data_IF_632914906653
#
_entry.id   IF_632914906653
#
_cell.length_a   1.000
_cell.length_b   1.000
_cell.length_c   1.000
_cell.angle_alpha   90.00
_cell.angle_beta   90.00
_cell.angle_gamma   90.00
#
_symmetry.space_group_name_H-M   'P 1'
#
loop_
_entity.id
_entity.type
_entity.pdbx_description
1 polymer ?
#
# COMPACT_ATOMS: atom_id res chain seq x y z
N UNK A 1 7.13 28.19 -25.52
CA UNK A 1 5.51 27.62 -24.79
C UNK A 1 4.67 26.83 -25.60
N UNK A 2 5.00 25.61 -25.36
CA UNK A 2 3.50 25.01 -26.26
C UNK A 2 2.29 25.58 -25.47
N UNK A 3 1.53 26.05 -26.91
CA UNK A 3 0.43 26.67 -26.88
C UNK A 3 -0.28 25.67 -27.12
N UNK A 4 -1.01 25.37 -25.45
CA UNK A 4 -2.34 24.38 -25.04
C UNK A 4 -3.76 24.57 -26.10
N UNK A 5 -3.74 23.68 -26.72
CA UNK A 5 -5.03 23.97 -27.86
C UNK A 5 -6.35 23.49 -26.99
N UNK A 6 -6.89 24.62 -26.46
CA UNK A 6 -7.81 24.77 -25.80
C UNK A 6 -8.92 24.11 -26.61
N UNK A 7 -9.37 24.22 -28.27
CA UNK A 7 -10.12 23.68 -28.67
C UNK A 7 -10.24 22.60 -28.71
N UNK A 8 -9.03 21.92 -28.96
CA UNK A 8 -8.45 20.43 -29.12
C UNK A 8 -8.97 19.65 -27.88
N UNK A 9 -8.99 20.22 -26.72
CA UNK A 9 -9.09 19.74 -25.07
C UNK A 9 -10.48 20.13 -25.55
N UNK A 10 -11.69 20.66 -25.30
CA UNK A 10 -12.59 20.91 -25.30
C UNK A 10 -13.33 20.26 -26.24
N UNK A 11 -13.03 19.84 -27.18
CA UNK A 11 -13.56 18.23 -27.83
C UNK A 11 -13.65 17.05 -27.48
N UNK A 12 -12.19 17.01 -26.55
CA UNK A 12 -12.01 15.71 -25.77
C UNK A 12 -12.47 15.73 -24.83
N UNK A 13 -12.99 16.97 -24.25
CA UNK A 13 -13.64 16.58 -22.75
C UNK A 13 -15.01 16.53 -22.97
N UNK A 14 -16.06 17.02 -24.19
CA UNK A 14 -17.26 16.58 -24.78
C UNK A 14 -17.50 14.98 -25.06
N UNK A 15 -16.58 14.50 -25.55
CA UNK A 15 -16.68 13.14 -25.91
C UNK A 15 -16.28 11.96 -24.67
N UNK A 16 -15.60 12.43 -23.51
CA UNK A 16 -15.45 12.15 -22.29
C UNK A 16 -16.52 11.99 -21.51
N UNK A 17 -17.56 13.08 -21.91
CA UNK A 17 -18.61 13.36 -21.09
C UNK A 17 -19.79 12.87 -21.33
N UNK A 18 -19.91 12.35 -23.15
CA UNK A 18 -20.84 11.25 -23.29
C UNK A 18 -20.60 9.86 -23.41
N UNK A 19 -19.61 10.22 -23.28
CA UNK A 19 -19.04 8.30 -22.71
C UNK A 19 -19.91 7.80 -21.26
N UNK A 20 -19.18 8.74 -20.60
CA UNK A 20 -19.66 9.09 -18.97
C UNK A 20 -21.05 9.42 -18.69
N UNK A 21 -22.26 10.01 -19.62
CA UNK A 21 -23.47 9.96 -19.21
C UNK A 21 -23.87 8.57 -19.35
N UNK A 22 -23.38 7.71 -20.37
CA UNK A 22 -23.70 6.47 -20.86
C UNK A 22 -23.73 5.34 -19.50
N UNK A 23 -23.00 5.53 -18.59
CA UNK A 23 -22.29 4.97 -17.25
C UNK A 23 -23.40 4.88 -16.22
N UNK A 24 -23.77 4.37 -15.40
CA UNK A 24 -24.30 4.56 -13.94
C UNK A 24 -23.70 5.14 -13.38
N UNK A 25 -24.40 5.90 -12.45
CA UNK A 25 -25.02 7.16 -11.59
C UNK A 25 -23.31 7.24 -10.70
N UNK A 26 -23.42 5.74 -9.82
CA UNK A 26 -22.44 5.32 -9.00
C UNK A 26 -20.58 5.15 -9.54
N UNK A 27 -21.11 4.95 -11.11
CA UNK A 27 -19.31 4.90 -11.43
C UNK A 27 -19.01 5.83 -12.75
N UNK A 28 -20.14 7.15 -12.79
CA UNK A 28 -19.79 8.26 -13.60
C UNK A 28 -18.43 9.15 -13.21
N UNK A 29 -18.80 9.18 -11.65
CA UNK A 29 -17.05 10.12 -11.49
C UNK A 29 -15.75 9.56 -11.37
N UNK A 30 -15.99 8.26 -11.66
CA UNK A 30 -14.51 6.99 -11.65
C UNK A 30 -14.79 6.93 -13.10
N UNK A 31 -15.31 6.44 -13.82
CA UNK A 31 -15.53 6.98 -15.66
C UNK A 31 -14.54 8.16 -16.20
N UNK A 32 -15.04 9.19 -15.55
CA UNK A 32 -14.45 10.57 -15.99
C UNK A 32 -13.23 10.48 -15.37
N UNK A 33 -12.95 10.06 -14.15
CA UNK A 33 -11.31 10.19 -13.93
C UNK A 33 -9.79 9.50 -14.99
N UNK A 34 -10.74 8.32 -15.09
CA UNK A 34 -10.04 7.26 -15.63
C UNK A 34 -9.79 7.68 -17.34
N UNK A 35 -11.10 8.03 -17.93
CA UNK A 35 -11.13 8.72 -19.22
C UNK A 35 -10.29 10.02 -19.31
N UNK A 36 -10.28 11.00 -18.52
CA UNK A 36 -9.73 12.02 -18.51
C UNK A 36 -7.78 11.97 -18.33
N UNK A 37 -8.14 10.85 -17.45
CA UNK A 37 -6.50 10.29 -17.29
C UNK A 37 -5.76 9.97 -18.38
N UNK A 38 -6.34 9.19 -19.13
CA UNK A 38 -5.82 8.65 -20.44
C UNK A 38 -6.15 9.85 -21.44
N UNK A 39 -6.91 10.64 -21.70
CA UNK A 39 -6.61 12.14 -22.51
C UNK A 39 -5.98 13.40 -22.19
N UNK A 40 -5.43 12.92 -21.25
CA UNK A 40 -4.53 14.22 -20.81
C UNK A 40 -3.20 13.75 -20.48
N UNK A 41 -3.09 12.78 -20.61
CA UNK A 41 -1.98 12.10 -19.92
C UNK A 41 -0.18 12.61 -20.68
N UNK A 42 -0.55 13.50 -21.90
CA UNK A 42 0.56 14.12 -21.96
C UNK A 42 1.06 15.66 -21.31
N UNK A 43 0.01 15.60 -20.68
CA UNK A 43 -0.05 16.88 -19.91
C UNK A 43 1.20 16.83 -18.38
N UNK A 44 2.84 17.62 -18.74
CA UNK A 44 3.34 17.36 -17.56
C UNK A 44 2.81 18.01 -16.26
N UNK A 45 3.15 16.83 -15.91
CA UNK A 45 2.56 17.08 -14.17
C UNK A 45 3.86 18.41 -13.52
N UNK A 46 2.58 19.27 -13.26
CA UNK A 46 3.61 20.51 -12.56
C UNK A 46 4.30 20.03 -11.38
N UNK A 47 5.04 19.24 -10.89
CA UNK A 47 5.25 19.33 -9.58
C UNK A 47 5.54 20.32 -9.20
N UNK A 48 5.35 21.29 -8.08
CA UNK A 48 5.68 22.26 -6.98
C UNK A 48 6.58 21.74 -6.24
N UNK A 49 8.11 22.40 -6.33
CA UNK A 49 9.58 22.35 -5.75
C UNK A 49 10.06 20.94 -6.49
N UNK A 50 11.68 21.11 -6.51
CA UNK A 50 12.44 22.07 -6.12
C UNK A 50 13.95 21.57 -5.98
N UNK A 51 14.71 20.96 -7.01
CA UNK A 51 16.27 20.71 -6.98
C UNK A 51 16.52 19.48 -6.22
N UNK A 52 17.46 19.14 -6.84
CA UNK A 52 18.50 19.17 -7.45
C UNK A 52 18.96 17.56 -7.81
N UNK A 53 19.45 17.05 -9.06
CA UNK A 53 20.04 16.23 -9.80
C UNK A 53 21.13 15.54 -9.40
N UNK A 54 21.78 14.72 -9.14
CA UNK A 54 22.83 13.45 -8.79
C UNK A 54 22.95 12.40 -9.96
N UNK A 55 24.25 12.49 -10.70
CA UNK A 55 24.43 11.68 -11.89
C UNK A 55 24.47 10.20 -11.55
N UNK A 56 24.09 9.64 -13.22
CA UNK A 56 24.10 8.06 -13.48
C UNK A 56 25.67 8.20 -14.04
N UNK A 57 26.06 6.62 -13.93
CA UNK A 57 27.00 6.76 -13.66
C UNK A 57 26.67 5.23 -14.83
N UNK A 58 27.25 4.92 -15.94
CA UNK A 58 26.82 3.78 -16.82
C UNK A 58 28.06 2.76 -16.10
N UNK A 59 27.19 1.04 -16.68
CA UNK A 59 27.84 0.46 -17.00
C UNK A 59 27.18 -0.83 -17.85
N UNK A 60 27.12 -1.30 -18.95
CA UNK A 60 27.31 -2.27 -19.74
C UNK A 60 26.58 -3.35 -19.58
N UNK A 61 25.98 -3.89 -20.60
CA UNK A 61 25.20 -4.91 -21.02
C UNK A 61 26.00 -6.32 -21.19
N UNK A 62 25.56 -7.30 -20.40
CA UNK A 62 25.65 -8.67 -22.15
C UNK A 62 24.41 -9.62 -21.17
N UNK A 63 23.47 -10.20 -22.43
CA UNK A 63 22.30 -10.82 -22.36
C UNK A 63 22.58 -12.65 -22.20
N UNK A 64 22.20 -13.03 -21.49
CA UNK A 64 21.23 -14.52 -22.08
C UNK A 64 20.11 -14.28 -22.00
N UNK A 65 19.17 -15.10 -22.94
CA UNK A 65 17.58 -15.32 -22.09
C UNK A 65 17.00 -16.57 -21.16
N UNK A 66 16.45 -16.22 -20.68
CA UNK A 66 15.53 -17.10 -20.50
C UNK A 66 14.33 -16.46 -19.32
N UNK A 67 12.87 -16.46 -20.48
CA UNK A 67 11.40 -15.97 -20.06
C UNK A 67 11.37 -14.73 -19.33
N UNK A 68 10.30 -13.79 -20.00
CA UNK A 68 9.75 -12.59 -20.31
C UNK A 68 9.46 -12.04 -18.61
N UNK A 69 10.01 -10.93 -18.11
CA UNK A 69 10.06 -10.19 -17.38
C UNK A 69 8.48 -9.60 -17.46
N UNK A 70 7.32 -10.24 -16.54
CA UNK A 70 6.06 -9.34 -15.70
C UNK A 70 6.81 -7.68 -15.34
N UNK A 71 7.30 -6.78 -16.21
CA UNK A 71 7.26 -5.87 -15.42
C UNK A 71 7.33 -5.64 -13.38
N UNK A 72 8.55 -6.26 -13.03
CA UNK A 72 8.58 -6.21 -11.25
C UNK A 72 7.89 -4.94 -10.84
N UNK A 73 7.25 -4.85 -10.12
CA UNK A 73 7.01 -3.81 -9.67
C UNK A 73 7.53 -3.56 -8.59
N UNK A 74 8.45 -2.25 -8.62
CA UNK A 74 9.39 -2.18 -7.53
C UNK A 74 8.58 -1.71 -6.36
N UNK A 75 9.20 -2.36 -5.14
CA UNK A 75 8.80 -2.30 -4.09
C UNK A 75 8.92 -0.18 -3.53
N UNK A 76 7.88 0.00 -3.00
CA UNK A 76 8.17 1.27 -2.53
C UNK A 76 9.26 1.19 -1.37
N UNK A 77 9.69 2.49 -1.03
CA UNK A 77 11.01 2.94 -0.53
C UNK A 77 11.47 2.32 1.02
N UNK A 78 9.63 2.60 1.42
CA UNK A 78 9.65 2.66 2.83
C UNK A 78 9.53 1.21 3.70
N UNK A 79 9.10 0.26 1.86
CA UNK A 79 8.90 -1.23 2.21
C UNK A 79 10.23 -1.88 2.20
N UNK A 80 11.23 -1.42 0.77
CA UNK A 80 12.20 -1.76 0.10
C UNK A 80 13.13 -1.65 1.62
N UNK A 81 13.04 -0.87 2.26
CA UNK A 81 14.05 -0.16 3.78
C UNK A 81 13.87 -0.96 4.47
N UNK A 82 12.54 -1.61 5.00
CA UNK A 82 11.94 -2.50 5.93
C UNK A 82 12.99 -3.77 5.76
N UNK A 83 12.24 -4.18 4.36
CA UNK A 83 12.74 -5.45 4.08
C UNK A 83 14.12 -5.94 4.27
N UNK A 84 14.99 -4.79 3.80
CA UNK A 84 16.49 -4.74 3.78
C UNK A 84 16.95 -5.31 5.41
N UNK A 85 15.99 -3.97 6.02
CA UNK A 85 16.69 -3.85 7.50
C UNK A 85 16.30 -5.08 8.39
N UNK A 86 15.25 -5.75 7.97
CA UNK A 86 14.92 -7.09 8.98
C UNK A 86 14.75 -8.44 8.24
N UNK A 87 15.43 -8.63 7.22
CA UNK A 87 16.03 -9.51 6.53
C UNK A 87 14.52 -10.22 5.92
N UNK A 88 13.43 -9.44 5.18
CA UNK A 88 12.18 -10.20 4.58
C UNK A 88 12.58 -9.93 3.43
N UNK A 89 12.77 -11.17 2.41
CA UNK A 89 12.83 -11.47 1.43
C UNK A 89 11.56 -11.17 -0.01
N UNK A 90 12.14 -10.51 -0.95
CA UNK A 90 11.09 -10.38 -2.02
C UNK A 90 9.75 -11.29 -2.30
N UNK A 91 10.33 -12.56 -2.33
CA UNK A 91 9.51 -13.64 -2.14
C UNK A 91 8.69 -14.19 -1.30
N UNK A 92 9.10 -13.27 -0.07
CA UNK A 92 7.90 -13.64 1.39
C UNK A 92 6.88 -12.65 1.03
N UNK A 93 7.27 -11.38 0.60
CA UNK A 93 5.98 -10.81 0.29
C UNK A 93 5.39 -10.97 -1.47
N UNK A 94 5.88 -11.33 -2.02
CA UNK A 94 5.04 -12.28 -3.17
C UNK A 94 4.17 -12.97 -3.07
N UNK A 95 4.33 -13.76 -1.78
CA UNK A 95 3.65 -14.66 -1.25
C UNK A 95 2.33 -14.52 -0.03
N UNK A 96 2.37 -13.53 0.37
CA UNK A 96 1.58 -12.68 1.08
C UNK A 96 0.66 -11.28 -0.02
N UNK A 97 1.42 -11.17 -0.65
CA UNK A 97 0.63 -9.80 -2.01
C UNK A 97 0.55 -10.27 -3.15
N UNK A 98 -0.13 -9.63 -3.87
CA UNK A 98 -0.15 -9.79 -5.27
C UNK A 98 0.45 -8.19 -5.97
N UNK A 99 1.85 -7.99 -5.98
CA UNK A 99 2.42 -6.74 -5.74
C UNK A 99 2.01 -6.00 -7.10
N UNK A 100 2.60 -7.04 -8.35
CA UNK A 100 2.41 -6.83 -9.71
C UNK A 100 0.81 -6.96 -10.41
N UNK A 101 -0.14 -6.83 -9.34
CA UNK A 101 -1.72 -6.02 -9.36
C UNK A 101 -2.18 -4.66 -8.92
N UNK A 102 -2.45 -4.02 -10.07
CA UNK A 102 -3.32 -3.12 -9.64
C UNK A 102 -4.35 -2.89 -9.52
N UNK A 103 -5.41 -2.63 -8.27
CA UNK A 103 -4.60 -3.01 -6.84
C UNK A 103 -3.69 -3.66 -6.54
N UNK A 104 -2.96 -3.63 -5.68
CA UNK A 104 -1.90 -4.08 -4.62
C UNK A 104 -2.95 -4.97 -4.17
N UNK A 105 -3.30 -6.25 -3.97
CA UNK A 105 -4.21 -7.79 -3.08
C UNK A 105 -3.42 -8.23 -1.74
N UNK A 106 -4.03 -7.89 -0.97
CA UNK A 106 -3.39 -8.75 0.06
C UNK A 106 -4.10 -10.48 -0.07
N UNK A 107 -3.29 -11.56 -0.26
CA UNK A 107 -3.28 -13.09 -0.40
C UNK A 107 -3.25 -13.99 0.95
N UNK A 108 -2.19 -13.71 1.61
CA UNK A 108 -2.20 -14.19 3.10
C UNK A 108 -3.72 -14.01 3.86
N UNK A 109 -3.32 -15.46 5.07
CA UNK A 109 -4.61 -16.06 5.64
C UNK A 109 -3.77 -16.07 7.20
N UNK A 110 -4.44 -15.60 7.88
CA UNK A 110 -4.32 -16.43 9.36
C UNK A 110 -4.40 -17.04 9.79
N UNK A 111 -4.00 -18.04 10.17
CA UNK A 111 -4.09 -19.61 10.38
C UNK A 111 -4.10 -19.57 12.07
N UNK A 112 -3.77 -18.68 12.81
CA UNK A 112 -4.23 -19.28 14.30
C UNK A 112 -5.80 -19.02 14.81
N UNK A 113 -5.60 -20.11 15.67
CA UNK A 113 -6.95 -19.91 16.86
C UNK A 113 -6.88 -19.36 17.82
N UNK A 114 -5.66 -18.73 17.84
CA UNK A 114 -5.97 -17.35 19.56
C UNK A 114 -6.83 -16.12 18.65
N UNK A 115 -7.36 -15.96 19.36
CA UNK A 115 -7.85 -14.49 18.93
C UNK A 115 -6.91 -13.43 18.84
N UNK A 116 -6.43 -12.47 19.89
CA UNK A 116 -5.74 -12.03 20.62
C UNK A 116 -4.38 -11.98 19.54
N UNK A 117 -3.88 -13.01 18.87
CA UNK A 117 -2.58 -13.65 17.98
C UNK A 117 -3.14 -13.05 16.66
N UNK A 118 -4.52 -13.65 16.04
CA UNK A 118 -5.38 -12.92 14.90
C UNK A 118 -4.93 -11.69 14.96
N UNK A 119 -5.80 -11.01 15.44
CA UNK A 119 -5.90 -9.68 16.05
C UNK A 119 -4.27 -9.03 15.72
N UNK A 120 -3.29 -9.13 16.35
CA UNK A 120 -2.04 -8.57 16.28
C UNK A 120 -1.41 -8.88 15.30
N UNK A 121 -1.84 -9.80 14.23
CA UNK A 121 -1.32 -10.90 12.37
C UNK A 121 -2.04 -9.41 11.70
N UNK A 122 -3.16 -9.15 12.15
CA UNK A 122 -4.43 -8.56 11.02
C UNK A 122 -3.52 -7.10 10.94
N UNK A 123 -3.43 -6.84 12.00
CA UNK A 123 -2.83 -5.07 12.61
C UNK A 123 -1.57 -4.92 11.92
N UNK A 124 -1.01 -5.80 12.11
CA UNK A 124 0.91 -5.65 11.43
C UNK A 124 0.50 -5.61 9.61
N UNK A 125 -0.14 -7.02 9.11
CA UNK A 125 -0.17 -6.78 7.94
C UNK A 125 -1.40 -5.63 7.14
N UNK A 126 -2.03 -5.13 7.98
CA UNK A 126 -3.01 -4.35 7.36
C UNK A 126 -1.63 -2.89 7.22
N UNK A 127 -0.78 -2.48 8.37
CA UNK A 127 0.11 -1.47 8.52
C UNK A 127 1.14 -1.87 7.18
N UNK A 128 1.36 -2.98 6.69
CA UNK A 128 2.12 -3.35 5.63
C UNK A 128 1.44 -3.07 4.28
N UNK A 129 0.23 -3.67 3.89
CA UNK A 129 -0.31 -3.41 3.49
C UNK A 129 -0.71 -1.79 3.08
N UNK A 130 -0.33 -0.78 4.17
CA UNK A 130 -0.48 0.37 3.43
C UNK A 130 0.65 0.97 3.43
N UNK A 131 1.78 0.58 3.50
CA UNK A 131 2.86 0.47 3.37
C UNK A 131 3.69 0.31 1.34
N UNK A 132 2.41 -0.59 1.20
CA UNK A 132 3.14 -0.78 -0.06
C UNK A 132 1.89 -0.17 -1.04
N UNK A 133 0.89 0.29 -0.45
CA UNK A 133 0.10 1.06 -1.13
C UNK A 133 1.21 2.71 -1.22
N UNK A 134 1.06 3.28 0.05
CA UNK A 134 0.91 4.57 0.10
C UNK A 134 2.41 4.79 -0.07
N UNK A 135 3.60 4.08 0.21
CA UNK A 135 5.05 4.26 0.89
C UNK A 135 4.92 4.91 2.03
N UNK A 136 4.18 4.49 3.00
CA UNK A 136 4.01 4.10 4.42
C UNK A 136 3.29 3.27 5.27
N UNK A 137 3.86 2.94 5.96
CA UNK A 137 3.86 1.93 7.44
C UNK A 137 3.68 3.03 8.51
N UNK A 138 2.04 3.45 8.29
CA UNK A 138 1.21 4.26 8.75
C UNK A 138 -0.28 4.33 8.42
N UNK A 139 -1.21 4.15 9.45
CA UNK A 139 -2.32 3.81 9.28
C UNK A 139 -3.51 4.93 10.19
N UNK A 140 -4.83 5.57 9.50
CA UNK A 140 -5.25 5.93 11.10
C UNK A 140 -6.21 4.89 11.87
N UNK A 141 -5.95 4.86 12.95
CA UNK A 141 -6.43 3.89 14.10
C UNK A 141 -8.07 3.44 13.52
N UNK A 142 -9.29 4.54 12.80
CA UNK A 142 -10.29 4.09 12.47
C UNK A 142 -10.48 3.16 11.25
N UNK A 143 -9.52 3.58 10.51
CA UNK A 143 -9.34 2.53 9.47
C UNK A 143 -8.74 1.00 9.87
N UNK A 144 -7.78 1.21 10.24
CA UNK A 144 -7.28 0.27 11.17
C UNK A 144 -7.87 -0.58 12.43
N UNK A 145 -8.93 -0.12 12.55
CA UNK A 145 -9.75 -0.90 13.44
C UNK A 145 -11.19 -1.75 12.64
N UNK A 146 -11.32 -0.72 11.31
CA UNK A 146 -12.27 -1.33 10.21
C UNK A 146 -11.89 -2.47 9.51
N UNK A 147 -10.37 -2.54 8.94
CA UNK A 147 -9.75 -3.50 8.28
C UNK A 147 -9.79 -5.07 9.07
N UNK A 148 -9.86 -4.67 10.68
CA UNK A 148 -10.15 -5.73 11.61
C UNK A 148 -11.25 -6.41 11.54
N UNK A 149 -12.37 -5.26 11.76
CA UNK A 149 -14.03 -5.41 11.79
C UNK A 149 -14.21 -6.49 10.89
N UNK A 150 -13.84 -6.15 9.43
CA UNK A 150 -13.99 -6.59 8.16
C UNK A 150 -13.76 -8.17 7.76
N UNK A 151 -12.53 -8.35 8.98
CA UNK A 151 -11.67 -9.70 8.86
C UNK A 151 -12.11 -10.18 9.59
N UNK A 152 -13.43 -9.92 10.63
CA UNK A 152 -14.15 -11.19 11.56
C UNK A 152 -13.35 -10.95 12.85
N UNK A 153 -12.17 -9.97 12.91
CA UNK A 153 -10.97 -10.49 14.07
C UNK A 153 -11.47 -9.47 15.51
N UNK A 154 -12.43 -8.55 14.68
CA UNK A 154 -12.54 -7.83 16.24
C UNK A 154 -13.56 -8.04 17.07
N UNK A 155 -13.43 -7.48 18.38
CA UNK A 155 -13.74 -7.94 19.64
C UNK A 155 -13.80 -6.85 20.69
N UNK A 156 -14.56 -6.92 22.04
CA UNK A 156 -14.53 -6.09 23.27
C UNK A 156 -13.43 -5.82 23.64
N UNK A 157 -12.48 -7.37 23.47
CA UNK A 157 -10.77 -7.18 23.95
C UNK A 157 -9.88 -6.75 22.73
N UNK A 158 -9.92 -6.03 21.72
CA UNK A 158 -9.27 -5.67 21.12
C UNK A 158 -8.66 -4.32 21.32
N UNK A 159 -9.26 -3.87 21.87
CA UNK A 159 -8.05 -1.89 22.59
C UNK A 159 -7.52 -2.89 23.57
N UNK A 160 -7.62 -3.82 24.70
CA UNK A 160 -6.81 -4.54 25.53
C UNK A 160 -5.97 -5.19 24.58
N UNK A 161 -5.96 -6.47 23.98
CA UNK A 161 -5.08 -6.71 22.88
C UNK A 161 -3.96 -5.84 22.84
N UNK A 162 -4.31 -4.38 21.93
CA UNK A 162 -3.63 -3.19 21.37
C UNK A 162 -2.94 -2.69 22.68
N UNK A 163 -3.37 -2.50 23.25
CA UNK A 163 -2.97 -1.70 24.76
C UNK A 163 -1.44 -2.85 25.51
N UNK A 164 -2.15 -3.82 25.86
CA UNK A 164 -0.84 -5.27 26.01
C UNK A 164 0.23 -4.93 25.10
N UNK A 165 0.10 -4.67 23.98
CA UNK A 165 1.38 -5.03 22.92
C UNK A 165 1.81 -2.95 22.72
N UNK A 166 1.32 -2.09 23.41
CA UNK A 166 1.71 -0.86 23.10
C UNK A 166 3.30 -0.58 22.46
N UNK A 167 4.26 -1.55 23.46
CA UNK A 167 5.82 -0.87 23.07
C UNK A 167 5.77 -1.09 21.38
N UNK A 168 4.59 -2.21 20.69
CA UNK A 168 5.21 -2.58 19.00
C UNK A 168 5.09 -0.93 18.17
N UNK A 169 3.97 -0.03 19.18
CA UNK A 169 2.80 1.23 18.25
C UNK A 169 3.78 2.19 18.73
N UNK A 170 3.63 3.68 17.53
CA UNK A 170 3.79 4.82 18.21
C UNK A 170 2.43 5.15 17.62
N UNK A 171 2.44 6.79 18.15
CA UNK A 171 1.01 7.51 18.05
C UNK A 171 -0.08 7.13 18.50
N UNK A 172 -0.97 6.62 17.75
CA UNK A 172 -2.81 6.26 18.62
C UNK A 172 -2.57 5.17 19.79
N UNK A 173 -1.97 4.13 20.05
CA UNK A 173 -1.88 3.13 20.84
C UNK A 173 -1.06 3.13 21.59
N UNK A 174 -1.34 3.23 22.77
CA UNK A 174 -0.42 4.15 24.37
C UNK A 174 -0.95 2.90 25.75
N UNK A 175 -0.02 2.37 26.63
CA UNK A 175 -0.55 2.01 27.49
C UNK A 175 -1.75 2.36 28.22
N UNK A 176 -2.27 3.60 28.12
CA UNK A 176 -3.08 3.72 29.23
C UNK A 176 -4.70 3.93 28.32
N UNK A 177 -4.08 4.43 27.20
CA UNK A 177 -5.23 4.33 26.00
C UNK A 177 -5.33 4.48 24.85
N UNK A 178 -6.36 4.16 23.61
CA UNK A 178 -6.16 4.89 22.22
C UNK A 178 -7.02 6.17 21.95
N UNK A 179 -6.34 6.75 21.10
CA UNK A 179 -6.57 7.64 20.38
C UNK A 179 -7.10 7.57 19.11
N UNK A 180 -8.29 7.77 19.26
CA UNK A 180 -9.15 7.58 17.70
C UNK A 180 -8.74 8.34 16.74
N UNK A 181 -8.68 9.81 17.43
CA UNK A 181 -8.22 10.56 16.16
C UNK A 181 -6.70 10.86 15.19
N UNK A 182 -6.12 9.31 16.06
CA UNK A 182 -4.35 9.51 15.68
C UNK A 182 -4.31 8.41 14.85
N UNK A 183 -2.89 8.29 13.85
CA UNK A 183 -2.16 7.25 13.19
C UNK A 183 -1.54 6.47 14.23
N UNK A 184 -1.73 4.81 13.78
CA UNK A 184 -0.92 4.03 14.43
C UNK A 184 0.88 3.76 13.25
N UNK A 185 1.91 3.55 13.87
CA UNK A 185 2.90 3.87 13.36
C UNK A 185 3.66 2.55 13.85
N UNK A 186 4.64 1.75 13.41
CA UNK A 186 5.24 0.85 13.84
C UNK A 186 6.49 1.10 14.64
N UNK A 187 7.17 0.87 15.88
CA UNK A 187 8.56 1.20 16.52
C UNK A 187 9.63 0.46 15.83
N UNK A 188 10.74 0.41 16.41
CA UNK A 188 11.56 -0.56 15.82
C UNK A 188 11.32 -1.62 16.45
N UNK A 189 10.88 -2.36 17.87
CA UNK A 189 10.20 -3.50 18.03
C UNK A 189 9.14 -4.15 16.97
N UNK A 190 8.28 -3.03 16.77
CA UNK A 190 7.04 -3.38 15.77
C UNK A 190 7.46 -3.89 14.60
N UNK A 191 8.33 -3.35 14.07
CA UNK A 191 9.16 -3.52 12.71
C UNK A 191 9.57 -5.05 12.68
N UNK A 192 10.36 -5.61 13.73
CA UNK A 192 11.30 -6.72 13.97
C UNK A 192 10.05 -7.24 14.63
N UNK A 193 8.80 -7.34 14.39
CA UNK A 193 7.57 -8.39 15.25
C UNK A 193 7.21 -8.28 13.64
N UNK A 194 6.71 -7.29 12.86
CA UNK A 194 6.18 -7.70 11.42
C UNK A 194 6.92 -8.74 10.65
N UNK A 195 8.09 -8.24 10.61
CA UNK A 195 9.06 -9.31 10.18
C UNK A 195 8.69 -10.89 10.52
N UNK A 196 9.37 -11.01 11.64
CA UNK A 196 8.67 -12.76 12.44
C UNK A 196 7.31 -12.58 11.42
N UNK A 197 6.17 -11.92 11.62
CA UNK A 197 4.89 -12.04 11.29
C UNK A 197 5.01 -12.29 9.66
N UNK A 198 5.49 -11.91 9.17
CA UNK A 198 5.72 -12.09 7.17
C UNK A 198 6.40 -13.76 7.46
N UNK A 199 7.55 -13.68 8.27
CA UNK A 199 8.34 -15.03 7.68
C UNK A 199 7.32 -15.93 8.53
N UNK A 200 6.13 -16.01 9.50
CA UNK A 200 5.45 -17.01 10.05
C UNK A 200 3.97 -17.04 8.72
N UNK A 201 3.98 -16.58 8.49
CA UNK A 201 2.80 -15.80 7.20
C UNK A 201 3.21 -16.91 5.70
N UNK A 202 4.48 -16.42 5.53
CA UNK A 202 4.61 -16.51 4.20
C UNK A 202 6.07 -18.03 4.11
N UNK A 203 6.36 -18.77 5.32
CA UNK A 203 6.61 -20.19 5.70
C UNK A 203 5.95 -21.04 5.61
N UNK A 204 4.58 -20.74 5.95
CA UNK A 204 3.43 -21.72 6.45
C UNK A 204 3.23 -22.78 5.14
N UNK A 205 4.15 -22.87 4.42
CA UNK A 205 4.04 -23.76 3.36
C UNK A 205 4.54 -25.16 3.63
N UNK A 206 4.31 -25.74 4.82
CA UNK A 206 4.39 -27.13 5.23
C UNK A 206 2.95 -27.81 5.30
#
# INVERSE_FOLDING_TARGET
MRDFDFKAARRQVTEILSIVEECPEPLKARCFELLFGVAFADLPKVNPQGKVPIPRSNVGLAANGSLQETGERELPGSVAVFARKYGVSSAQLHKLFLIDHDPILAVYKIKTKVKSRAQLQKVMMVLLENGLRNDRIKIAYPELRDAVRDAGLYDGNFNKTLKHNAGLFRGAITEAKILEGESVELTGKGMQRLADIVEDLAGSNV
#
